data_IF_979069870903
#
_entry.id   IF_979069870903
#
_cell.length_a   1.000
_cell.length_b   1.000
_cell.length_c   1.000
_cell.angle_alpha   90.00
_cell.angle_beta   90.00
_cell.angle_gamma   90.00
#
_symmetry.space_group_name_H-M   'P 1'
#
loop_
_entity.id
_entity.type
_entity.pdbx_description
1 polymer ?
#
# COMPACT_ATOMS: atom_id res chain seq x y z
N UNK A 1 -4.21 59.17 -53.47
CA UNK A 1 -3.88 57.35 -54.10
C UNK A 1 -4.45 56.99 -52.53
N UNK A 2 -5.71 57.21 -52.49
CA UNK A 2 -6.50 56.81 -51.71
C UNK A 2 -7.55 56.05 -51.35
N UNK A 3 -7.96 56.00 -52.81
CA UNK A 3 -9.55 55.16 -53.01
C UNK A 3 -9.26 53.96 -53.18
N UNK A 4 -8.33 53.54 -53.84
CA UNK A 4 -8.49 51.99 -54.16
C UNK A 4 -8.21 50.85 -52.55
N UNK A 5 -8.03 51.51 -51.80
CA UNK A 5 -7.50 50.96 -49.95
C UNK A 5 -8.48 50.29 -49.76
N UNK A 6 -9.65 50.77 -49.67
CA UNK A 6 -10.99 51.07 -49.50
C UNK A 6 -11.80 49.40 -49.66
N UNK A 7 -11.64 49.41 -50.97
CA UNK A 7 -12.37 48.17 -51.30
C UNK A 7 -12.10 46.70 -50.81
N UNK A 8 -10.49 46.62 -51.04
CA UNK A 8 -9.90 45.42 -50.49
C UNK A 8 -10.51 45.16 -49.27
N UNK A 9 -10.48 46.15 -48.13
CA UNK A 9 -10.81 46.01 -46.63
C UNK A 9 -12.75 45.49 -46.76
N UNK A 10 -13.32 46.16 -47.45
CA UNK A 10 -14.62 46.03 -47.45
C UNK A 10 -15.16 44.16 -47.84
N UNK A 11 -14.67 43.97 -48.86
CA UNK A 11 -14.46 42.62 -49.37
C UNK A 11 -13.10 41.50 -48.52
N UNK A 12 -12.77 42.05 -47.71
CA UNK A 12 -11.63 40.96 -46.68
C UNK A 12 -12.91 40.79 -45.54
N UNK A 13 -13.44 41.59 -44.89
CA UNK A 13 -14.22 42.15 -43.68
C UNK A 13 -15.84 41.09 -44.46
N UNK A 14 -15.94 41.38 -45.54
CA UNK A 14 -17.42 40.21 -46.11
C UNK A 14 -16.75 39.16 -45.93
N UNK A 15 -15.77 38.60 -46.55
CA UNK A 15 -15.30 37.42 -46.43
C UNK A 15 -15.08 36.72 -45.24
N UNK A 16 -14.67 37.10 -44.43
CA UNK A 16 -14.30 36.90 -42.87
C UNK A 16 -15.97 37.01 -42.42
N UNK A 17 -17.28 37.46 -42.58
CA UNK A 17 -18.13 37.20 -41.90
C UNK A 17 -18.96 36.16 -42.97
N UNK A 18 -18.76 35.75 -44.05
CA UNK A 18 -18.92 34.45 -44.67
C UNK A 18 -18.09 33.70 -44.06
N UNK A 19 -17.06 33.39 -43.88
CA UNK A 19 -16.30 32.08 -43.00
C UNK A 19 -16.75 31.97 -41.39
N UNK A 20 -17.17 33.33 -40.93
CA UNK A 20 -17.65 33.37 -39.17
C UNK A 20 -19.15 32.72 -39.33
N UNK A 21 -19.83 32.89 -39.91
CA UNK A 21 -21.01 32.08 -40.50
C UNK A 21 -21.16 31.09 -41.08
N UNK A 22 -20.12 30.62 -41.60
CA UNK A 22 -20.04 29.12 -42.12
C UNK A 22 -19.74 28.42 -41.13
N UNK A 23 -18.43 28.51 -40.45
CA UNK A 23 -17.94 28.00 -38.95
C UNK A 23 -18.84 27.67 -37.70
N UNK A 24 -19.92 28.67 -37.81
CA UNK A 24 -20.67 28.66 -36.91
C UNK A 24 -22.40 27.91 -37.26
N UNK A 25 -22.64 27.50 -38.45
CA UNK A 25 -23.68 26.78 -38.72
C UNK A 25 -22.62 25.39 -38.94
N UNK A 26 -21.52 25.02 -39.29
CA UNK A 26 -20.68 23.84 -38.65
C UNK A 26 -21.24 23.03 -37.61
N UNK A 27 -20.54 24.62 -36.44
CA UNK A 27 -20.39 24.17 -35.24
C UNK A 27 -22.11 23.70 -34.85
N UNK A 28 -23.41 24.48 -35.19
CA UNK A 28 -24.33 24.13 -34.78
C UNK A 28 -25.22 22.71 -35.13
N UNK A 29 -24.10 22.30 -36.55
CA UNK A 29 -24.71 21.08 -37.27
C UNK A 29 -23.70 19.98 -36.17
N UNK A 30 -22.69 19.92 -36.02
CA UNK A 30 -22.12 19.29 -34.93
C UNK A 30 -22.72 18.98 -33.68
N UNK A 31 -23.13 20.47 -33.12
CA UNK A 31 -24.05 20.35 -31.59
C UNK A 31 -25.38 19.52 -31.86
N UNK A 32 -26.17 19.64 -32.86
CA UNK A 32 -27.05 18.76 -33.74
C UNK A 32 -27.26 17.19 -33.89
N UNK A 33 -25.97 16.72 -34.14
CA UNK A 33 -25.40 15.70 -34.59
C UNK A 33 -25.26 14.76 -32.92
N UNK A 34 -24.27 15.52 -32.23
CA UNK A 34 -23.82 15.14 -31.13
C UNK A 34 -25.40 15.06 -30.46
N UNK A 35 -25.97 15.93 -30.34
CA UNK A 35 -27.33 15.53 -29.36
C UNK A 35 -27.96 14.74 -29.95
N UNK A 36 -28.45 14.21 -31.68
CA UNK A 36 -29.10 13.22 -31.81
C UNK A 36 -28.04 11.98 -31.46
N UNK A 37 -26.86 11.85 -31.41
CA UNK A 37 -26.37 10.53 -31.27
C UNK A 37 -26.52 10.24 -29.75
N UNK A 38 -26.63 11.41 -28.89
CA UNK A 38 -26.85 11.48 -27.05
C UNK A 38 -28.39 10.77 -27.27
N UNK A 39 -29.59 11.02 -28.27
CA UNK A 39 -30.60 10.80 -28.01
C UNK A 39 -30.82 9.47 -28.46
N UNK A 40 -30.34 9.03 -29.82
CA UNK A 40 -30.02 7.33 -30.20
C UNK A 40 -29.72 6.54 -28.86
N UNK A 41 -28.62 6.80 -28.65
CA UNK A 41 -28.13 5.88 -27.36
C UNK A 41 -29.39 6.04 -26.21
N UNK A 42 -30.10 6.60 -26.40
CA UNK A 42 -31.23 6.94 -25.08
C UNK A 42 -31.86 5.92 -25.34
N UNK A 43 -32.13 5.66 -26.48
CA UNK A 43 -33.55 4.58 -26.90
C UNK A 43 -33.14 3.66 -27.36
N UNK A 44 -31.94 3.26 -27.95
CA UNK A 44 -31.51 1.95 -28.15
C UNK A 44 -31.02 1.27 -26.68
N UNK A 45 -30.39 1.73 -26.02
CA UNK A 45 -30.33 1.11 -24.58
C UNK A 45 -31.16 1.21 -23.60
N UNK A 46 -31.55 -0.08 -23.15
CA UNK A 46 -32.64 -0.14 -22.11
C UNK A 46 -32.18 0.74 -20.68
N UNK A 47 -32.68 1.65 -20.87
CA UNK A 47 -32.80 2.04 -18.80
C UNK A 47 -32.76 1.08 -18.18
N UNK A 48 -31.99 0.94 -18.17
CA UNK A 48 -31.30 -0.33 -16.25
C UNK A 48 -32.42 0.37 -15.51
N UNK A 49 -33.78 -0.80 -15.31
CA UNK A 49 -34.55 -0.73 -14.25
C UNK A 49 -33.96 -1.10 -13.14
N UNK A 50 -32.75 -0.46 -12.38
CA UNK A 50 -32.53 -1.04 -11.69
C UNK A 50 -33.18 -0.67 -10.07
N UNK A 51 -33.26 -1.71 -9.94
CA UNK A 51 -34.16 -2.14 -8.87
C UNK A 51 -34.42 -1.62 -7.26
N UNK A 52 -35.00 -1.25 -6.59
CA UNK A 52 -34.93 -0.20 -5.27
C UNK A 52 -33.63 -0.78 -4.80
N UNK A 53 -33.44 -2.67 -4.62
CA UNK A 53 -32.41 -3.23 -4.18
C UNK A 53 -30.71 -3.11 -4.83
N UNK A 54 -31.01 -3.10 -5.69
CA UNK A 54 -29.47 -2.94 -6.71
C UNK A 54 -29.21 -1.54 -6.46
N UNK A 55 -29.87 -0.27 -6.29
CA UNK A 55 -29.69 0.80 -5.89
C UNK A 55 -29.17 0.75 -4.49
N UNK A 56 -30.01 0.09 -3.54
CA UNK A 56 -28.78 0.01 -2.19
C UNK A 56 -27.73 -0.68 -2.13
N UNK A 57 -27.62 -1.63 -2.77
CA UNK A 57 -26.14 -2.38 -3.18
C UNK A 57 -25.02 -1.68 -3.79
N UNK A 58 -25.71 -0.81 -4.90
CA UNK A 58 -24.55 0.38 -5.45
C UNK A 58 -24.07 1.17 -4.25
N UNK A 59 -25.60 1.82 -3.58
CA UNK A 59 -24.96 3.28 -2.58
C UNK A 59 -24.20 2.29 -1.44
N UNK A 60 -24.15 0.62 -0.98
CA UNK A 60 -23.35 0.26 -0.06
C UNK A 60 -21.86 0.26 -0.61
N UNK A 61 -21.77 0.08 -2.02
CA UNK A 61 -20.35 -0.83 -2.53
C UNK A 61 -19.87 0.56 -2.81
N UNK A 62 -20.42 2.11 -3.01
CA UNK A 62 -19.37 3.15 -3.31
C UNK A 62 -19.41 3.47 -1.88
N UNK A 63 -20.01 3.44 -0.25
CA UNK A 63 -19.69 3.43 0.80
C UNK A 63 -18.43 2.88 1.29
N UNK A 64 -18.81 1.58 0.90
CA UNK A 64 -17.47 0.48 1.59
C UNK A 64 -16.15 0.83 0.48
N UNK A 65 -16.09 1.68 -1.06
CA UNK A 65 -15.30 1.80 -1.92
C UNK A 65 -14.74 3.35 -1.12
N UNK A 66 -15.54 4.00 -0.71
CA UNK A 66 -14.70 5.57 0.16
C UNK A 66 -14.02 5.30 1.35
N UNK A 67 -14.53 4.39 2.21
CA UNK A 67 -14.13 3.92 3.31
C UNK A 67 -12.59 3.24 2.99
N UNK A 68 -12.41 2.35 2.08
CA UNK A 68 -10.92 1.60 1.20
C UNK A 68 -10.05 2.39 1.22
N UNK A 69 -10.77 3.82 0.18
CA UNK A 69 -9.80 4.41 -0.40
C UNK A 69 -9.05 5.82 0.34
N UNK A 70 -10.09 6.08 1.79
CA UNK A 70 -9.72 6.89 2.69
C UNK A 70 -8.81 6.03 3.43
N UNK A 71 -8.80 5.18 3.74
CA UNK A 71 -7.85 3.90 4.24
C UNK A 71 -6.16 4.06 3.51
N UNK A 72 -6.15 3.72 2.03
CA UNK A 72 -5.15 4.36 1.37
C UNK A 72 -4.59 5.74 1.38
N UNK A 73 -5.35 6.44 1.38
CA UNK A 73 -4.82 8.16 1.78
C UNK A 73 -4.18 7.58 3.06
N UNK A 74 -5.18 7.75 3.87
CA UNK A 74 -4.22 8.05 5.39
C UNK A 74 -3.24 7.06 5.67
N UNK A 75 -2.40 5.98 4.89
CA UNK A 75 -2.10 4.98 4.76
C UNK A 75 -0.49 5.96 3.64
N UNK A 76 -0.63 6.50 2.99
CA UNK A 76 -0.34 7.32 2.47
C UNK A 76 0.63 8.32 3.11
N UNK A 77 -0.06 9.42 3.81
CA UNK A 77 0.19 10.42 4.12
C UNK A 77 1.24 10.09 5.43
N UNK A 78 0.76 8.74 5.89
CA UNK A 78 1.32 8.62 7.24
C UNK A 78 3.14 7.88 6.92
N UNK A 79 3.22 7.38 5.65
CA UNK A 79 4.15 7.07 5.17
C UNK A 79 5.03 8.28 4.37
N UNK A 80 4.55 9.33 3.60
CA UNK A 80 4.83 10.66 3.57
C UNK A 80 5.65 11.24 4.86
N UNK A 81 4.38 10.84 5.74
CA UNK A 81 5.13 12.07 7.10
C UNK A 81 6.07 10.86 8.05
N UNK A 82 6.12 9.75 7.70
CA UNK A 82 7.01 9.47 8.02
C UNK A 82 8.48 9.59 7.69
N UNK A 83 8.41 9.40 5.85
CA UNK A 83 9.74 10.17 5.22
C UNK A 83 10.06 11.67 5.57
N UNK A 84 9.21 12.75 5.89
CA UNK A 84 9.41 14.04 5.73
C UNK A 84 10.35 14.36 7.13
N UNK A 85 10.20 13.23 8.18
CA UNK A 85 10.59 13.29 9.40
C UNK A 85 11.86 12.74 9.48
N UNK A 86 12.50 11.88 8.25
CA UNK A 86 13.90 11.75 8.40
C UNK A 86 14.38 12.57 7.32
N UNK A 87 15.49 13.73 7.93
CA UNK A 87 16.47 14.11 6.84
C UNK A 87 16.71 13.77 5.81
N UNK A 88 15.85 13.37 4.70
CA UNK A 88 16.18 13.11 3.26
C UNK A 88 16.25 13.84 2.37
N UNK A 89 17.44 14.64 1.95
CA UNK A 89 17.60 15.25 0.51
C UNK A 89 16.92 14.60 -0.66
N UNK A 90 15.68 14.83 -0.95
CA UNK A 90 15.39 14.33 -2.63
C UNK A 90 14.24 13.23 -2.49
N UNK A 91 13.65 13.15 -3.58
CA UNK A 91 12.50 12.18 -4.08
C UNK A 91 13.62 10.71 -3.89
N UNK A 92 12.87 10.44 -3.15
CA UNK A 92 13.13 8.58 -2.79
C UNK A 92 12.14 7.72 -3.37
N UNK A 93 10.99 8.21 -4.00
CA UNK A 93 9.71 7.54 -4.45
C UNK A 93 10.96 6.63 -5.81
N UNK A 94 11.63 7.04 -6.91
CA UNK A 94 11.84 6.47 -7.65
C UNK A 94 13.18 5.60 -7.43
N UNK A 95 13.72 5.24 -6.01
CA UNK A 95 13.79 4.08 -5.62
C UNK A 95 13.68 3.12 -5.06
N UNK A 96 12.12 3.49 -4.17
CA UNK A 96 11.10 3.01 -3.38
C UNK A 96 10.44 1.92 -5.06
N UNK A 97 9.87 2.52 -5.97
CA UNK A 97 9.54 2.05 -6.96
C UNK A 97 10.59 0.99 -7.96
N UNK A 98 11.75 1.10 -8.19
CA UNK A 98 12.75 0.37 -8.84
C UNK A 98 13.15 -0.54 -7.79
N UNK A 99 12.74 -0.81 -6.58
CA UNK A 99 12.46 -2.66 -5.75
C UNK A 99 11.40 -3.47 -6.08
N UNK A 100 11.46 -4.62 -6.46
CA UNK A 100 10.68 -5.56 -6.91
C UNK A 100 9.91 -5.48 -5.56
N UNK A 101 8.16 -5.50 -5.55
CA UNK A 101 7.24 -5.60 -4.88
C UNK A 101 6.98 -6.68 -4.07
N UNK A 102 6.89 -6.86 -2.94
CA UNK A 102 6.51 -8.07 -2.38
C UNK A 102 6.10 -9.54 -3.21
N UNK A 103 4.44 -9.32 -3.94
CA UNK A 103 3.89 -9.66 -4.68
C UNK A 103 5.28 -10.18 -6.16
N UNK A 104 6.01 -9.66 -6.35
CA UNK A 104 6.90 -10.16 -7.24
C UNK A 104 8.26 -10.25 -7.01
N UNK A 105 8.47 -10.68 -5.74
CA UNK A 105 9.83 -11.29 -5.30
C UNK A 105 8.77 -12.43 -5.08
N UNK A 106 7.25 -13.22 -4.36
CA UNK A 106 6.60 -13.92 -4.09
C UNK A 106 6.32 -14.72 -6.02
N UNK A 107 6.35 -13.99 -6.95
CA UNK A 107 6.55 -14.78 -8.25
C UNK A 107 7.86 -15.43 -8.32
N UNK A 108 8.93 -14.56 -8.51
CA UNK A 108 9.96 -15.47 -8.07
C UNK A 108 10.75 -16.18 -7.30
N UNK A 109 10.04 -16.20 -6.84
CA UNK A 109 10.63 -17.56 -5.18
C UNK A 109 9.25 -18.68 -5.91
N UNK A 110 8.37 -18.57 -5.83
CA UNK A 110 7.37 -19.44 -6.52
C UNK A 110 7.51 -19.85 -7.98
N UNK A 111 8.46 -19.43 -8.85
CA UNK A 111 9.36 -19.71 -10.34
C UNK A 111 10.77 -20.22 -9.66
N UNK A 112 11.29 -20.44 -8.80
CA UNK A 112 12.58 -20.52 -8.40
C UNK A 112 12.09 -21.85 -7.89
N UNK A 113 11.45 -22.32 -7.37
CA UNK A 113 10.93 -23.38 -6.08
C UNK A 113 11.00 -24.94 -7.01
N UNK A 114 11.21 -24.93 -8.79
CA UNK A 114 11.08 -25.78 -9.46
C UNK A 114 12.61 -26.13 -9.90
N UNK A 115 13.55 -25.72 -9.28
CA UNK A 115 14.92 -25.73 -10.25
C UNK A 115 16.17 -24.81 -8.60
N UNK A 116 16.09 -25.83 -7.66
CA UNK A 116 17.15 -25.13 -6.51
C UNK A 116 16.87 -25.93 -5.47
N UNK A 117 17.42 -27.09 -4.80
CA UNK A 117 17.91 -27.34 -3.77
C UNK A 117 18.92 -26.40 -3.00
N UNK A 118 19.00 -26.49 -1.83
CA UNK A 118 20.78 -25.36 -1.09
C UNK A 118 20.00 -24.26 -0.89
N UNK A 119 19.16 -23.91 0.19
CA UNK A 119 18.93 -23.20 1.25
C UNK A 119 18.06 -23.19 2.06
N UNK A 120 18.43 -24.27 2.96
CA UNK A 120 17.73 -24.40 4.03
C UNK A 120 19.01 -25.03 5.24
N UNK A 121 19.88 -23.95 5.54
CA UNK A 121 20.67 -24.37 6.42
C UNK A 121 20.78 -22.61 7.46
N UNK A 122 20.41 -22.56 8.52
CA UNK A 122 21.13 -20.93 9.17
C UNK A 122 19.65 -20.93 10.12
N UNK A 123 17.98 -21.04 9.82
CA UNK A 123 17.11 -20.79 11.30
C UNK A 123 16.26 -21.94 11.15
N UNK A 124 17.05 -22.22 12.37
CA UNK A 124 15.80 -23.92 12.83
C UNK A 124 14.34 -23.68 12.90
N UNK A 125 13.61 -24.31 11.98
CA UNK A 125 12.29 -23.76 11.75
C UNK A 125 11.29 -23.89 13.45
N UNK A 126 11.32 -23.11 13.92
CA UNK A 126 10.52 -23.41 15.65
C UNK A 126 9.00 -24.16 14.78
N UNK A 127 9.08 -25.58 15.57
CA UNK A 127 7.81 -26.30 14.98
C UNK A 127 7.00 -25.29 15.04
N UNK A 128 5.83 -25.30 14.49
CA UNK A 128 4.41 -24.87 14.53
C UNK A 128 3.16 -25.51 15.78
N UNK A 129 3.66 -25.21 17.08
CA UNK A 129 3.18 -26.13 17.95
C UNK A 129 1.79 -25.73 17.75
N UNK A 130 0.89 -26.67 17.80
CA UNK A 130 -0.58 -26.62 18.35
C UNK A 130 -0.67 -25.81 19.62
N UNK A 131 -1.55 -25.09 19.39
CA UNK A 131 -2.16 -23.98 20.78
C UNK A 131 -2.30 -24.84 21.58
N UNK A 132 -2.70 -25.89 22.10
CA UNK A 132 -2.38 -26.95 22.82
C UNK A 132 -1.31 -26.95 23.81
N UNK A 133 -0.33 -27.48 22.73
CA UNK A 133 1.26 -27.54 22.92
C UNK A 133 1.58 -26.15 23.59
N UNK A 134 1.42 -24.98 22.64
CA UNK A 134 2.12 -23.98 23.44
C UNK A 134 1.87 -23.37 24.96
N UNK A 135 -0.01 -23.74 25.40
CA UNK A 135 -0.33 -23.92 26.48
C UNK A 135 0.53 -24.23 27.62
N UNK A 136 0.70 -26.07 27.28
CA UNK A 136 1.56 -27.02 28.33
C UNK A 136 3.17 -26.62 27.89
N UNK A 137 3.68 -26.11 26.78
CA UNK A 137 5.32 -25.41 27.27
C UNK A 137 5.25 -24.14 27.89
N UNK A 138 4.48 -23.39 28.19
CA UNK A 138 4.06 -22.18 28.96
C UNK A 138 3.98 -22.34 30.54
N UNK A 139 3.09 -23.20 30.51
CA UNK A 139 2.48 -23.91 32.26
C UNK A 139 3.98 -24.91 32.03
N UNK A 140 4.24 -25.17 31.78
CA UNK A 140 5.86 -25.81 32.02
C UNK A 140 6.93 -25.14 32.39
N UNK A 141 7.39 -24.04 31.42
CA UNK A 141 8.32 -23.07 31.51
C UNK A 141 7.78 -22.23 32.27
N UNK A 142 6.83 -21.94 33.08
CA UNK A 142 6.92 -21.34 34.52
C UNK A 142 6.67 -22.30 35.29
N UNK A 143 6.64 -22.93 35.87
CA UNK A 143 6.77 -23.91 36.99
C UNK A 143 8.29 -24.32 37.06
N UNK A 144 9.02 -24.07 36.14
CA UNK A 144 10.42 -24.70 35.44
C UNK A 144 11.21 -23.18 36.42
N UNK A 145 10.76 -22.28 36.00
CA UNK A 145 10.67 -20.64 36.57
C UNK A 145 11.17 -20.69 38.21
N UNK A 146 9.83 -21.30 38.57
CA UNK A 146 9.65 -20.95 39.57
C UNK A 146 10.39 -22.20 40.89
N UNK A 147 10.63 -23.28 40.32
CA UNK A 147 11.83 -24.40 40.28
C UNK A 147 13.21 -24.11 41.21
N UNK A 148 13.29 -23.35 39.58
CA UNK A 148 14.65 -22.53 39.60
C UNK A 148 14.99 -21.67 40.51
N UNK A 149 14.32 -20.84 40.55
CA UNK A 149 14.38 -19.68 41.81
C UNK A 149 14.51 -20.59 43.34
N UNK A 150 13.50 -21.39 44.04
CA UNK A 150 13.06 -22.02 44.84
C UNK A 150 14.62 -22.58 45.36
N UNK A 151 15.10 -23.73 44.02
CA UNK A 151 16.60 -24.14 44.52
C UNK A 151 17.48 -23.20 44.73
N UNK A 152 17.57 -21.68 43.81
CA UNK A 152 18.32 -20.52 43.80
C UNK A 152 18.57 -20.39 45.78
N UNK A 153 17.28 -19.95 45.98
CA UNK A 153 17.32 -19.49 47.24
C UNK A 153 17.34 -20.20 48.47
N UNK A 154 17.39 -21.88 47.94
CA UNK A 154 17.95 -22.43 49.29
C UNK A 154 19.34 -23.01 49.29
N UNK A 155 19.90 -22.55 48.38
CA UNK A 155 21.60 -22.39 47.68
C UNK A 155 22.37 -21.52 49.09
N UNK A 156 23.48 -22.23 49.71
CA UNK A 156 24.24 -21.56 50.76
C UNK A 156 25.08 -20.45 50.06
N UNK A 157 25.23 -20.44 48.92
CA UNK A 157 26.44 -19.32 48.54
C UNK A 157 25.44 -17.84 48.09
N UNK A 158 24.10 -18.23 47.37
CA UNK A 158 23.01 -17.33 47.58
C UNK A 158 22.67 -16.51 48.71
N UNK A 159 22.32 -17.52 49.60
CA UNK A 159 21.69 -16.69 51.36
C UNK A 159 23.09 -16.29 51.66
N UNK A 160 24.25 -16.48 51.53
CA UNK A 160 25.48 -15.53 51.78
C UNK A 160 25.63 -14.19 51.17
N UNK A 161 25.42 -14.31 50.19
CA UNK A 161 26.06 -13.27 49.31
C UNK A 161 25.29 -13.19 47.84
N UNK A 162 24.50 -13.16 47.92
CA UNK A 162 23.55 -12.56 46.81
C UNK A 162 24.04 -11.74 45.34
N UNK A 163 24.60 -10.61 45.81
CA UNK A 163 25.21 -9.41 45.02
C UNK A 163 26.33 -10.57 44.53
N UNK A 164 27.11 -11.27 45.16
CA UNK A 164 28.30 -11.80 44.30
C UNK A 164 28.43 -12.76 43.42
N UNK A 165 26.95 -13.83 43.42
CA UNK A 165 26.11 -14.26 42.92
C UNK A 165 25.55 -13.81 41.60
N UNK A 166 25.49 -12.92 41.94
CA UNK A 166 24.34 -12.07 40.63
C UNK A 166 26.23 -11.44 39.76
N UNK A 167 26.32 -10.71 40.43
CA UNK A 167 27.77 -10.32 39.61
C UNK A 167 28.75 -11.79 38.64
N UNK A 168 28.96 -12.51 39.32
CA UNK A 168 29.66 -14.05 38.63
C UNK A 168 28.88 -14.72 37.21
N UNK A 169 27.26 -14.64 37.78
CA UNK A 169 26.32 -14.77 36.37
C UNK A 169 26.74 -13.72 35.41
N UNK A 170 26.93 -12.35 35.92
CA UNK A 170 26.48 -11.03 34.68
C UNK A 170 27.29 -11.35 33.66
N UNK A 171 28.98 -11.29 34.96
CA UNK A 171 30.76 -11.88 33.87
C UNK A 171 30.51 -13.25 32.97
N UNK A 172 29.97 -14.61 33.28
CA UNK A 172 29.99 -15.14 32.45
C UNK A 172 28.89 -15.09 31.59
N UNK A 173 28.00 -14.65 31.53
CA UNK A 173 27.38 -14.44 30.18
C UNK A 173 28.09 -13.35 29.52
N UNK A 174 28.23 -12.04 29.67
CA UNK A 174 29.08 -11.52 28.83
C UNK A 174 30.48 -11.56 28.16
N UNK A 175 31.29 -13.06 28.82
CA UNK A 175 32.18 -13.94 28.33
C UNK A 175 31.33 -14.77 27.36
N UNK A 176 30.47 -15.36 27.60
CA UNK A 176 30.01 -16.52 26.79
C UNK A 176 29.40 -15.51 25.38
N UNK A 177 29.23 -14.26 25.50
CA UNK A 177 28.36 -13.58 24.19
C UNK A 177 29.60 -13.22 23.60
N UNK A 178 30.96 -13.26 23.90
CA UNK A 178 32.24 -12.75 23.34
C UNK A 178 32.83 -13.92 23.12
N UNK A 179 32.81 -14.78 23.04
CA UNK A 179 33.44 -16.64 22.34
C UNK A 179 32.63 -16.74 21.60
N UNK A 180 31.43 -16.65 21.53
CA UNK A 180 30.72 -16.60 20.50
C UNK A 180 30.57 -16.25 19.17
N UNK A 181 31.34 -14.63 19.13
CA UNK A 181 31.69 -13.93 17.94
C UNK A 181 32.81 -14.30 17.61
#
# INVERSE_FOLDING_TARGET
MAKTKKNIRAKAKGAVGVAKQKAQDVQAQLNKSERQERLLHKTLTPKKTTTKKEKSALKHKKLLQRFADSRKERKKDQSSKKGEKKNVVGDLKPLRDALPSLSDLYKLVKSKSKDAPEQQSLTEPEEQLSVKQKIKKKRTDMVNRVKSYEKLLKDKDFKQNPRSVIASLVRNKYQTMEEAE
#
